data_IF_246300177266
#
_entry.id   IF_246300177266
#
_cell.length_a   1.000
_cell.length_b   1.000
_cell.length_c   1.000
_cell.angle_alpha   90.00
_cell.angle_beta   90.00
_cell.angle_gamma   90.00
#
_symmetry.space_group_name_H-M   'P 1'
#
loop_
_entity.id
_entity.type
_entity.pdbx_description
1 polymer ?
#
# COMPACT_ATOMS: atom_id res chain seq x y z
N UNK A 1 -15.34 -28.74 -20.14
CA UNK A 1 -16.21 -27.98 -20.61
C UNK A 1 -15.23 -26.64 -19.98
N UNK A 2 -14.98 -25.78 -20.90
CA UNK A 2 -13.77 -24.96 -21.00
C UNK A 2 -14.78 -23.75 -20.70
N UNK A 3 -15.46 -23.06 -19.54
CA UNK A 3 -16.09 -21.84 -19.78
C UNK A 3 -15.43 -21.17 -20.11
N UNK A 4 -15.94 -20.03 -21.13
CA UNK A 4 -15.51 -18.86 -22.19
C UNK A 4 -15.77 -18.08 -20.46
N UNK A 5 -14.67 -17.42 -19.89
CA UNK A 5 -15.04 -16.31 -19.03
C UNK A 5 -14.61 -14.90 -19.97
N UNK A 6 -15.75 -14.52 -20.09
CA UNK A 6 -15.35 -12.88 -21.27
C UNK A 6 -14.41 -12.23 -20.32
N UNK A 7 -13.30 -11.92 -21.36
CA UNK A 7 -12.39 -11.26 -21.18
C UNK A 7 -12.68 -9.83 -21.05
N UNK A 8 -14.15 -9.46 -20.79
CA UNK A 8 -14.02 -7.72 -20.65
C UNK A 8 -15.30 -7.13 -18.94
N UNK A 9 -15.39 -8.05 -18.18
CA UNK A 9 -16.13 -8.20 -16.84
C UNK A 9 -14.98 -7.17 -16.13
N UNK A 10 -14.87 -6.18 -16.25
CA UNK A 10 -14.45 -5.08 -14.94
C UNK A 10 -15.49 -4.32 -14.30
N UNK A 11 -15.32 -3.94 -13.16
CA UNK A 11 -16.00 -3.04 -12.43
C UNK A 11 -16.14 -2.07 -12.80
N UNK A 12 -14.96 -1.21 -13.24
CA UNK A 12 -15.18 0.23 -13.30
C UNK A 12 -13.61 0.07 -14.61
N UNK A 13 -13.95 0.86 -15.35
CA UNK A 13 -13.04 1.17 -16.57
C UNK A 13 -11.64 1.99 -16.17
N UNK A 14 -11.68 3.23 -15.70
CA UNK A 14 -11.18 4.29 -15.75
C UNK A 14 -10.35 4.40 -14.04
N UNK A 15 -9.43 4.68 -13.91
CA UNK A 15 -8.69 5.00 -12.79
C UNK A 15 -9.20 6.65 -12.32
N UNK A 16 -9.42 6.98 -10.93
CA UNK A 16 -9.04 8.76 -10.73
C UNK A 16 -8.04 9.32 -11.15
N UNK A 17 -8.05 10.30 -11.66
CA UNK A 17 -6.65 10.69 -11.74
C UNK A 17 -6.11 10.97 -10.18
N UNK A 18 -4.91 10.77 -9.60
CA UNK A 18 -3.77 10.76 -8.98
C UNK A 18 -3.23 12.49 -9.15
N UNK A 19 -3.73 13.62 -8.08
CA UNK A 19 -3.21 14.97 -7.97
C UNK A 19 -1.57 15.12 -8.01
N UNK A 20 -0.71 15.72 -8.88
CA UNK A 20 0.40 15.65 -8.48
C UNK A 20 0.49 16.39 -7.13
N UNK A 21 1.90 15.85 -7.05
CA UNK A 21 2.58 16.05 -5.40
C UNK A 21 3.23 17.53 -5.44
N UNK A 22 2.92 18.11 -4.52
CA UNK A 22 3.78 19.43 -4.22
C UNK A 22 5.52 18.95 -4.12
N UNK A 23 6.20 19.63 -5.07
CA UNK A 23 7.33 19.05 -5.21
C UNK A 23 8.44 20.27 -4.43
N UNK A 24 9.87 19.94 -4.12
CA UNK A 24 10.70 20.55 -3.92
C UNK A 24 11.99 20.31 -4.30
N UNK A 25 13.24 21.43 -4.79
CA UNK A 25 13.88 20.74 -5.21
C UNK A 25 14.94 20.50 -4.70
N UNK A 26 15.17 20.39 -3.01
CA UNK A 26 16.13 20.17 -1.84
C UNK A 26 14.81 19.39 -0.71
N UNK A 27 15.30 18.28 -0.04
CA UNK A 27 15.22 18.39 1.61
C UNK A 27 15.34 18.91 2.32
N UNK A 28 13.58 19.62 2.64
CA UNK A 28 13.62 20.22 3.85
C UNK A 28 13.94 19.70 4.97
N UNK A 29 13.37 18.39 5.09
CA UNK A 29 13.80 17.16 6.29
C UNK A 29 14.11 15.74 5.75
N UNK A 30 15.35 15.22 5.74
CA UNK A 30 15.53 14.08 5.80
C UNK A 30 15.20 12.99 5.84
N UNK A 31 13.88 12.74 6.69
CA UNK A 31 13.30 11.79 6.72
C UNK A 31 11.61 12.24 7.04
N UNK A 32 11.18 10.47 6.56
CA UNK A 32 9.66 10.44 7.25
C UNK A 32 9.67 10.08 8.90
N UNK A 33 9.93 11.47 9.36
CA UNK A 33 10.36 11.14 10.84
C UNK A 33 8.66 10.44 11.62
N UNK A 34 7.29 11.45 11.65
CA UNK A 34 6.43 11.30 11.69
C UNK A 34 5.60 10.09 11.62
N UNK A 35 5.80 9.98 10.21
CA UNK A 35 5.10 8.39 9.79
C UNK A 35 5.81 7.26 10.28
N UNK A 36 7.09 7.22 10.69
CA UNK A 36 7.94 5.89 10.68
C UNK A 36 8.32 6.22 12.31
N UNK A 37 7.65 6.99 13.19
CA UNK A 37 7.70 6.84 14.27
C UNK A 37 6.27 6.75 14.93
N UNK A 38 5.55 7.07 14.03
CA UNK A 38 3.91 6.63 14.67
C UNK A 38 3.66 5.09 14.11
N UNK A 39 4.08 4.69 13.07
CA UNK A 39 3.58 2.76 12.98
C UNK A 39 5.23 2.41 13.48
N UNK A 40 5.81 3.17 14.11
CA UNK A 40 7.46 2.29 14.65
C UNK A 40 8.02 1.49 14.17
N UNK A 41 8.04 1.84 12.65
CA UNK A 41 8.85 0.55 11.75
C UNK A 41 10.70 1.16 12.32
N UNK A 42 11.07 2.28 12.30
CA UNK A 42 12.43 1.76 12.60
C UNK A 42 12.52 1.47 13.67
N UNK A 43 12.02 1.28 15.09
CA UNK A 43 12.02 0.08 16.06
C UNK A 43 12.17 -1.09 15.54
N UNK A 44 10.94 -1.27 15.18
CA UNK A 44 11.31 -2.98 14.51
C UNK A 44 12.35 -3.28 13.36
N UNK A 45 12.74 -2.55 12.45
CA UNK A 45 13.56 -2.57 12.10
C UNK A 45 15.32 -2.96 12.90
N UNK A 46 15.74 -1.99 13.70
CA UNK A 46 16.71 -2.25 14.72
C UNK A 46 16.41 -3.49 15.59
N UNK A 47 15.20 -3.73 15.87
CA UNK A 47 15.07 -5.05 17.08
C UNK A 47 15.12 -6.42 16.52
N UNK A 48 14.21 -6.43 14.88
CA UNK A 48 14.33 -7.48 14.56
C UNK A 48 14.78 -7.86 13.23
N UNK A 49 16.20 -6.78 13.20
CA UNK A 49 17.47 -6.57 11.93
C UNK A 49 16.98 -6.99 10.47
N UNK A 50 16.16 -6.15 10.39
CA UNK A 50 15.47 -6.28 8.78
C UNK A 50 15.07 -5.04 8.08
N UNK A 51 15.28 -4.50 7.18
CA UNK A 51 15.51 -3.66 6.23
C UNK A 51 14.85 -3.53 4.67
N UNK A 52 14.09 -4.83 4.26
CA UNK A 52 13.48 -5.44 3.36
C UNK A 52 14.24 -6.16 2.19
N UNK A 53 15.96 -5.93 2.45
CA UNK A 53 16.87 -6.81 1.52
C UNK A 53 16.29 -7.93 0.96
N UNK A 54 15.12 -8.77 1.28
CA UNK A 54 15.08 -10.00 0.43
C UNK A 54 13.62 -9.88 -0.16
N UNK A 55 13.06 -8.71 -0.12
CA UNK A 55 11.59 -8.55 -0.72
C UNK A 55 11.84 -7.80 -2.03
N UNK A 56 10.93 -7.79 -2.78
CA UNK A 56 10.98 -6.74 -4.38
C UNK A 56 9.68 -6.32 -3.93
N UNK A 57 9.16 -5.11 -4.10
CA UNK A 57 7.91 -4.37 -4.50
C UNK A 57 7.45 -3.82 -5.76
N UNK A 58 6.90 -4.85 -6.27
CA UNK A 58 6.28 -3.64 -8.00
C UNK A 58 5.14 -2.63 -6.95
N UNK A 59 5.64 -1.49 -7.52
CA UNK A 59 5.11 0.02 -7.12
C UNK A 59 4.19 -0.10 -8.62
N UNK A 60 3.13 -0.14 -8.94
CA UNK A 60 1.71 0.06 -10.25
C UNK A 60 1.09 1.53 -9.97
N UNK A 61 2.07 2.49 -10.63
CA UNK A 61 1.67 4.24 -10.49
C UNK A 61 1.98 4.60 -11.58
N UNK A 62 2.07 5.99 -11.83
CA UNK A 62 2.47 6.96 -12.86
C UNK A 62 3.86 6.92 -13.28
N UNK A 63 5.08 6.09 -12.86
CA UNK A 63 6.16 5.86 -13.25
C UNK A 63 7.04 6.09 -11.69
N UNK A 64 8.60 5.69 -12.13
CA UNK A 64 9.62 6.37 -11.03
C UNK A 64 10.48 6.73 -11.73
N UNK A 65 11.22 8.27 -10.68
CA UNK A 65 12.38 8.72 -10.92
C UNK A 65 13.76 7.62 -10.51
N UNK A 66 13.64 6.87 -11.06
CA UNK A 66 14.82 5.82 -11.03
C UNK A 66 16.27 6.19 -11.16
N UNK A 67 17.00 7.48 -11.47
CA UNK A 67 17.64 8.27 -11.19
C UNK A 67 17.66 8.92 -9.65
N UNK A 68 16.57 9.20 -9.05
CA UNK A 68 16.57 9.62 -7.59
C UNK A 68 17.98 8.72 -6.92
N UNK A 69 18.51 9.17 -5.84
CA UNK A 69 19.81 8.67 -5.11
C UNK A 69 18.70 7.92 -3.99
N UNK A 70 17.43 7.94 -3.24
CA UNK A 70 16.84 7.24 -2.60
C UNK A 70 16.75 5.81 -3.19
N UNK A 71 16.78 5.66 -4.62
CA UNK A 71 16.63 4.44 -5.21
C UNK A 71 17.77 3.98 -6.22
N UNK A 72 18.91 4.38 -5.79
CA UNK A 72 20.36 4.15 -6.62
C UNK A 72 20.42 2.88 -6.54
N UNK A 73 20.60 1.87 -7.87
CA UNK A 73 20.96 0.31 -7.68
C UNK A 73 20.01 -0.45 -7.25
N UNK A 74 18.80 0.09 -6.63
CA UNK A 74 17.56 -0.62 -6.52
C UNK A 74 16.15 -1.09 -7.35
N UNK A 75 16.52 0.12 -8.13
CA UNK A 75 15.10 -0.46 -9.47
C UNK A 75 15.45 -1.44 -10.48
N UNK A 76 15.03 -2.81 -10.11
CA UNK A 76 15.40 -4.07 -10.32
C UNK A 76 14.77 -4.49 -12.17
N UNK A 77 13.52 -3.63 -12.72
CA UNK A 77 12.86 -3.80 -13.68
C UNK A 77 11.85 -2.85 -13.79
N UNK A 78 11.52 -2.42 -14.84
CA UNK A 78 10.66 -1.52 -15.02
C UNK A 78 9.75 -2.10 -16.51
N UNK A 79 8.47 -1.75 -16.55
CA UNK A 79 8.10 -1.39 -17.57
C UNK A 79 6.44 -0.59 -17.71
N UNK A 80 6.16 -0.46 -18.99
CA UNK A 80 4.74 0.88 -19.08
C UNK A 80 3.86 0.38 -19.83
N UNK A 81 2.55 0.63 -19.73
CA UNK A 81 1.44 0.06 -20.19
C UNK A 81 0.52 1.32 -20.49
N UNK A 82 1.44 2.79 -20.64
CA UNK A 82 0.75 3.44 -21.08
C UNK A 82 0.86 4.21 -22.71
N UNK A 83 0.57 5.13 -23.12
CA UNK A 83 1.08 5.44 -24.19
C UNK A 83 2.24 7.06 -24.07
N UNK A 84 2.39 7.10 -22.53
CA UNK A 84 3.30 8.06 -23.01
C UNK A 84 5.12 7.55 -22.99
N UNK A 85 5.81 8.35 -22.72
CA UNK A 85 7.29 8.38 -23.27
C UNK A 85 7.71 7.60 -24.87
N UNK A 86 6.71 7.97 -25.59
CA UNK A 86 5.73 7.71 -27.04
C UNK A 86 6.09 5.91 -27.14
N UNK A 87 4.97 5.25 -25.83
CA UNK A 87 4.70 4.05 -26.13
C UNK A 87 6.10 2.82 -25.74
N UNK A 88 6.98 3.47 -25.25
CA UNK A 88 8.29 2.79 -25.32
C UNK A 88 8.04 1.83 -24.14
N UNK A 89 7.91 0.59 -23.98
CA UNK A 89 7.27 -0.83 -22.85
C UNK A 89 8.50 -0.41 -21.99
N UNK A 90 9.66 -0.31 -22.35
CA UNK A 90 10.72 -0.32 -21.10
C UNK A 90 11.16 1.11 -20.83
N UNK A 91 10.29 2.16 -20.77
CA UNK A 91 10.32 3.27 -20.11
C UNK A 91 9.14 3.93 -18.84
N UNK A 92 9.56 3.40 -18.22
CA UNK A 92 8.89 3.62 -16.76
C UNK A 92 9.00 5.03 -15.89
N UNK A 93 9.82 5.73 -16.96
CA UNK A 93 9.84 7.12 -16.19
C UNK A 93 8.72 8.18 -15.70
N UNK A 94 8.90 8.69 -14.78
CA UNK A 94 7.38 9.11 -14.28
C UNK A 94 7.60 10.54 -14.70
N UNK A 95 6.31 11.16 -14.68
CA UNK A 95 5.97 12.36 -15.12
C UNK A 95 5.07 13.56 -14.63
N UNK A 96 4.62 12.74 -13.79
CA UNK A 96 3.70 12.97 -12.26
C UNK A 96 4.56 13.46 -10.83
N UNK A 97 4.63 12.60 -10.73
CA UNK A 97 5.60 12.98 -9.31
C UNK A 97 4.89 11.77 -8.28
N UNK A 98 3.48 11.46 -8.37
CA UNK A 98 3.19 10.68 -7.73
C UNK A 98 3.81 9.13 -6.78
N UNK A 99 4.12 8.63 -8.37
CA UNK A 99 4.96 7.14 -7.99
C UNK A 99 6.48 7.14 -7.62
N UNK A 100 6.92 8.21 -7.79
CA UNK A 100 8.30 9.02 -7.07
C UNK A 100 7.78 8.49 -5.60
N UNK A 101 6.91 9.28 -5.08
CA UNK A 101 6.71 9.96 -4.02
C UNK A 101 6.27 8.40 -2.97
N UNK A 102 5.33 7.33 -3.52
CA UNK A 102 4.67 6.23 -3.34
C UNK A 102 5.82 5.08 -3.17
N UNK A 103 7.28 5.14 -4.15
CA UNK A 103 8.12 4.10 -4.24
C UNK A 103 9.20 5.07 -2.98
N UNK A 104 8.85 5.94 -2.55
CA UNK A 104 9.85 6.74 -1.67
C UNK A 104 9.52 5.84 -0.34
N UNK A 105 8.35 6.13 -0.11
CA UNK A 105 7.42 5.56 0.90
C UNK A 105 8.03 3.92 1.49
N UNK A 106 8.07 3.87 0.40
CA UNK A 106 8.36 2.10 0.63
C UNK A 106 9.51 2.04 0.75
N UNK A 107 11.04 2.41 0.25
CA UNK A 107 11.83 1.86 -0.17
C UNK A 107 13.09 2.70 -0.26
N UNK A 108 12.86 4.34 0.00
CA UNK A 108 13.58 4.79 0.23
C UNK A 108 14.80 4.95 0.65
N UNK A 109 16.43 4.98 1.01
CA UNK A 109 17.08 5.27 1.83
C UNK A 109 18.70 5.20 1.46
N UNK A 110 18.43 6.86 1.08
CA UNK A 110 19.39 7.49 1.11
C UNK A 110 19.17 9.20 1.87
N UNK A 111 18.87 9.90 1.09
CA UNK A 111 17.84 11.29 1.43
C UNK A 111 17.11 10.87 2.52
N UNK A 112 15.98 9.88 1.65
CA UNK A 112 14.88 9.46 2.97
C UNK A 112 15.23 8.37 3.25
N UNK A 113 13.95 8.15 4.19
CA UNK A 113 14.04 6.66 5.04
C UNK A 113 12.77 6.21 4.81
N UNK A 114 12.53 5.24 3.54
CA UNK A 114 11.24 4.41 3.52
C UNK A 114 11.38 3.05 4.65
N UNK A 115 9.87 2.85 4.65
CA UNK A 115 9.91 1.66 5.69
C UNK A 115 10.66 0.68 5.25
N UNK A 116 10.55 -0.13 4.55
CA UNK A 116 11.88 -1.03 3.62
C UNK A 116 13.08 -0.78 2.86
N UNK A 117 13.71 0.14 3.66
CA UNK A 117 14.85 0.91 2.72
C UNK A 117 16.17 -0.04 1.70
N UNK A 118 15.97 -1.13 2.14
CA UNK A 118 16.63 -1.93 1.25
C UNK A 118 15.88 -3.20 0.19
N UNK A 119 14.87 -2.73 0.32
CA UNK A 119 14.08 -3.50 -0.53
C UNK A 119 14.27 -3.25 -2.16
N UNK A 120 14.40 -4.66 -3.02
CA UNK A 120 14.19 -3.65 -4.35
C UNK A 120 12.56 -3.45 -5.01
N UNK A 121 12.87 -2.49 -5.97
CA UNK A 121 11.90 -1.53 -6.51
C UNK A 121 12.13 -2.05 -8.56
N UNK A 122 10.03 -2.90 -8.52
CA UNK A 122 9.54 -2.89 -9.82
C UNK A 122 8.81 -2.11 -10.49
N UNK A 123 9.07 -0.73 -10.89
CA UNK A 123 8.48 0.20 -11.13
C UNK A 123 7.58 -0.13 -12.25
N UNK A 124 6.18 0.20 -12.50
CA UNK A 124 5.23 -0.40 -13.26
C UNK A 124 4.10 0.85 -13.61
N UNK A 125 4.26 1.42 -15.06
CA UNK A 125 3.90 2.71 -15.17
C UNK A 125 2.68 2.05 -15.98
N UNK A 126 1.65 2.18 -14.81
CA UNK A 126 -0.16 2.03 -15.24
C UNK A 126 -0.65 3.52 -15.61
N UNK A 127 -0.67 4.37 -14.74
CA UNK A 127 -0.71 5.68 -14.68
C UNK A 127 0.41 6.65 -15.98
N UNK A 128 -0.83 7.51 -16.70
CA UNK A 128 -0.24 8.14 -17.46
C UNK A 128 0.22 9.79 -16.18
N UNK A 129 0.80 10.58 -17.03
CA UNK A 129 1.16 11.75 -16.54
C UNK A 129 0.31 12.48 -15.78
N UNK A 130 -0.79 12.53 -16.22
CA UNK A 130 -1.87 12.98 -15.93
C UNK A 130 -2.56 12.29 -14.86
N UNK A 131 -2.03 11.28 -14.12
CA UNK A 131 -2.47 10.75 -12.96
C UNK A 131 -3.21 9.61 -13.37
N UNK A 132 -4.31 9.48 -14.29
CA UNK A 132 -5.25 8.68 -14.99
C UNK A 132 -4.60 7.95 -15.44
N UNK A 133 -5.53 6.58 -15.88
CA UNK A 133 -5.39 5.38 -16.10
C UNK A 133 -6.52 4.34 -16.52
N UNK A 134 -6.32 3.45 -17.54
CA UNK A 134 -7.57 2.26 -17.24
C UNK A 134 -7.25 1.17 -16.64
N UNK A 135 -8.41 0.46 -16.17
CA UNK A 135 -8.31 -0.85 -15.24
C UNK A 135 -7.80 -2.38 -16.35
N UNK A 136 -7.73 -2.04 -17.69
CA UNK A 136 -7.10 -2.51 -18.63
C UNK A 136 -5.77 -2.98 -18.51
N UNK A 137 -5.11 -1.20 -18.48
CA UNK A 137 -3.58 -1.42 -18.34
C UNK A 137 -3.28 -1.74 -16.45
N UNK A 138 -3.84 -1.79 -15.83
CA UNK A 138 -3.82 -2.38 -14.13
C UNK A 138 -4.17 -4.06 -14.79
N UNK A 139 -4.97 -4.55 -15.18
CA UNK A 139 -4.93 -6.08 -15.66
C UNK A 139 -3.53 -6.78 -16.09
N UNK A 140 -3.00 -5.77 -17.11
CA UNK A 140 -2.37 -5.91 -17.86
C UNK A 140 -0.30 -6.08 -16.96
N UNK A 141 -0.66 -5.54 -16.36
CA UNK A 141 0.17 -4.88 -15.23
C UNK A 141 0.31 -6.04 -14.07
N UNK A 142 -0.94 -6.87 -13.60
CA UNK A 142 -0.76 -7.65 -12.57
C UNK A 142 -0.39 -9.22 -13.56
N UNK A 143 -1.60 -8.88 -14.55
CA UNK A 143 -0.64 -9.84 -15.33
C UNK A 143 0.89 -10.38 -15.45
N UNK A 144 1.06 -9.51 -15.64
CA UNK A 144 2.78 -8.98 -15.93
C UNK A 144 3.75 -9.31 -14.40
N UNK A 145 3.40 -8.57 -13.38
CA UNK A 145 3.50 -9.37 -12.23
C UNK A 145 3.54 -10.85 -11.84
N UNK A 146 2.34 -11.14 -12.47
CA UNK A 146 2.17 -12.68 -11.90
C UNK A 146 3.03 -13.27 -12.83
N UNK A 147 3.31 -13.37 -14.17
CA UNK A 147 4.49 -14.02 -15.10
C UNK A 147 5.94 -13.87 -14.71
N UNK A 148 6.48 -12.82 -13.88
CA UNK A 148 7.56 -12.34 -14.25
C UNK A 148 8.28 -11.97 -12.22
N UNK A 149 7.27 -12.62 -11.67
CA UNK A 149 7.49 -12.55 -10.22
C UNK A 149 8.82 -13.72 -9.85
N UNK A 150 8.89 -14.68 -9.68
CA UNK A 150 9.55 -15.44 -9.81
C UNK A 150 11.54 -14.87 -10.53
N UNK A 151 10.95 -14.30 -11.62
CA UNK A 151 12.37 -13.62 -12.33
C UNK A 151 12.98 -12.45 -11.46
N UNK A 152 12.38 -11.72 -10.87
CA UNK A 152 12.66 -10.16 -10.39
C UNK A 152 12.51 -10.83 -9.06
N UNK A 153 11.92 -11.58 -7.91
CA UNK A 153 11.40 -12.17 -6.80
C UNK A 153 10.57 -10.90 -6.00
N UNK A 154 9.54 -11.22 -7.02
CA UNK A 154 8.58 -9.79 -6.50
C UNK A 154 7.61 -10.69 -5.45
N UNK A 155 7.34 -10.07 -4.28
CA UNK A 155 6.54 -10.96 -3.20
C UNK A 155 5.44 -9.42 -2.60
N UNK A 156 5.70 -8.58 -2.99
CA UNK A 156 5.08 -7.13 -2.90
C UNK A 156 4.22 -6.37 -3.87
N UNK A 157 3.12 -6.27 -4.00
CA UNK A 157 2.22 -5.29 -4.76
C UNK A 157 1.60 -4.08 -4.29
N UNK A 158 2.24 -2.57 -4.74
CA UNK A 158 1.45 -1.37 -4.23
C UNK A 158 0.82 -1.05 -5.42
N UNK A 159 -0.63 -0.23 -4.99
CA UNK A 159 -1.35 0.11 -5.90
C UNK A 159 -2.27 1.50 -5.21
N UNK A 160 -1.59 2.52 -5.60
CA UNK A 160 -1.95 3.71 -4.98
C UNK A 160 -3.03 4.79 -5.96
N UNK A 161 -4.32 3.51 -6.40
CA UNK A 161 -5.09 3.81 -7.45
C UNK A 161 -6.57 3.89 -7.69
N UNK A 162 -7.71 3.45 -7.41
CA UNK A 162 -8.55 3.51 -7.45
C UNK A 162 -9.80 3.65 -8.29
N UNK A 163 -10.86 3.10 -8.51
CA UNK A 163 -11.90 3.80 -9.27
C UNK A 163 -12.76 4.94 -8.41
N UNK A 164 -13.67 5.51 -9.17
CA UNK A 164 -14.48 6.60 -8.36
C UNK A 164 -16.05 6.00 -7.58
N UNK A 165 -15.90 5.04 -6.86
CA UNK A 165 -16.96 3.87 -6.69
C UNK A 165 -16.57 3.70 -5.03
N UNK A 166 -17.97 3.36 -4.43
CA UNK A 166 -17.96 3.20 -3.19
C UNK A 166 -18.66 2.04 -2.92
N UNK A 167 -17.75 0.79 -2.63
CA UNK A 167 -18.39 -0.46 -2.23
C UNK A 167 -18.64 -1.14 -0.72
N UNK A 168 -19.47 -1.23 -0.75
CA UNK A 168 -19.71 -2.26 0.95
C UNK A 168 -19.35 -3.43 0.52
N UNK A 169 -19.40 -4.08 -0.59
CA UNK A 169 -19.45 -5.66 -0.60
C UNK A 169 -18.62 -5.94 -2.32
N UNK A 170 -17.69 -7.41 -2.21
CA UNK A 170 -17.34 -7.80 -3.67
C UNK A 170 -17.90 -9.06 -3.93
N UNK A 171 -19.24 -9.35 -4.15
CA UNK A 171 -20.39 -10.74 -4.18
C UNK A 171 -20.55 -10.49 -5.17
N UNK A 172 -20.64 -9.05 -6.08
CA UNK A 172 -21.32 -8.72 -7.37
C UNK A 172 -20.30 -8.88 -7.87
N UNK A 173 -19.23 -9.07 -8.35
CA UNK A 173 -17.63 -8.77 -8.92
C UNK A 173 -17.65 -10.03 -9.10
N UNK A 174 -18.63 -10.83 -8.83
CA UNK A 174 -18.07 -12.65 -9.47
C UNK A 174 -17.47 -12.78 -11.12
N UNK A 175 -16.75 -12.94 -11.51
CA UNK A 175 -15.89 -13.19 -12.99
C UNK A 175 -14.64 -12.19 -13.24
N UNK A 176 -14.85 -10.73 -12.05
CA UNK A 176 -14.24 -10.05 -12.64
C UNK A 176 -12.62 -10.75 -12.92
N UNK A 177 -12.26 -9.66 -13.68
CA UNK A 177 -10.50 -10.36 -14.23
C UNK A 177 -9.66 -9.87 -12.87
N UNK A 178 -9.87 -8.57 -12.66
CA UNK A 178 -8.72 -7.79 -11.62
C UNK A 178 -9.14 -9.01 -10.53
N UNK A 179 -10.11 -9.45 -10.08
CA UNK A 179 -10.39 -10.07 -8.93
C UNK A 179 -9.93 -11.34 -9.10
N UNK A 180 -9.88 -12.10 -10.07
CA UNK A 180 -9.04 -13.69 -10.57
C UNK A 180 -7.37 -13.07 -10.15
N UNK A 181 -6.97 -12.49 -10.94
CA UNK A 181 -5.45 -11.87 -10.73
C UNK A 181 -5.28 -11.75 -9.23
N UNK A 182 -5.54 -10.92 -8.66
CA UNK A 182 -5.31 -10.58 -7.51
C UNK A 182 -5.50 -11.87 -6.45
N UNK A 183 -6.27 -12.90 -6.69
CA UNK A 183 -6.24 -14.37 -5.87
C UNK A 183 -5.42 -14.97 -6.32
N UNK A 184 -5.26 -15.05 -7.85
CA UNK A 184 -3.40 -15.76 -8.20
C UNK A 184 -2.26 -15.37 -7.87
N UNK A 185 -2.39 -14.22 -7.67
CA UNK A 185 -0.47 -13.59 -6.94
C UNK A 185 -0.92 -13.69 -5.46
N UNK A 186 -1.98 -13.87 -4.78
CA UNK A 186 -2.35 -14.03 -3.57
C UNK A 186 -2.12 -15.80 -3.21
N UNK A 187 -2.14 -16.09 -3.74
CA UNK A 187 -2.30 -17.66 -3.71
C UNK A 187 -0.41 -18.04 -4.09
N UNK A 188 -0.19 -16.94 -5.00
CA UNK A 188 1.39 -17.16 -5.25
C UNK A 188 2.19 -17.08 -4.32
N UNK A 189 2.00 -15.91 -3.29
CA UNK A 189 2.67 -15.82 -1.94
C UNK A 189 2.74 -13.94 -2.16
N UNK A 190 2.65 -13.28 -3.50
CA UNK A 190 2.14 -12.13 -3.66
C UNK A 190 0.63 -11.32 -2.63
N UNK A 191 1.49 -10.23 -1.48
CA UNK A 191 0.97 -9.64 -1.18
C UNK A 191 0.45 -8.44 -1.73
N UNK A 192 -0.84 -7.98 -2.31
CA UNK A 192 -1.35 -6.60 -2.90
C UNK A 192 -2.03 -5.59 -1.87
N UNK A 193 -1.41 -4.35 -1.87
CA UNK A 193 -1.50 -3.19 -1.02
C UNK A 193 -2.22 -2.36 -1.90
N UNK A 194 -3.70 -2.16 -1.30
CA UNK A 194 -4.30 -1.37 -2.46
C UNK A 194 -4.98 0.30 -1.36
N UNK A 195 -4.97 0.91 -2.40
CA UNK A 195 -5.33 1.86 -1.63
C UNK A 195 -6.98 2.14 -1.26
N UNK A 196 -7.81 2.54 -0.13
CA UNK A 196 -9.65 2.36 0.08
C UNK A 196 -10.14 3.30 -0.67
N UNK A 197 -9.37 4.28 -1.16
CA UNK A 197 -10.12 5.47 -1.97
C UNK A 197 -10.39 6.74 -0.95
N UNK A 198 -10.31 7.60 -1.24
CA UNK A 198 -10.17 9.29 -1.13
C UNK A 198 -11.80 10.35 -1.01
N UNK A 199 -12.94 9.56 -0.92
CA UNK A 199 -14.18 10.19 -1.91
C UNK A 199 -15.15 10.22 -1.06
N UNK A 200 -14.71 9.55 0.28
CA UNK A 200 -15.91 9.75 1.91
C UNK A 200 -16.42 10.63 2.20
N UNK A 201 -15.87 11.91 2.14
CA UNK A 201 -16.90 13.40 1.85
C UNK A 201 -18.14 13.12 1.09
N UNK A 202 -17.37 12.86 0.03
CA UNK A 202 -18.89 13.10 -1.36
C UNK A 202 -19.50 11.83 -1.75
N UNK A 203 -19.18 10.64 -0.74
CA UNK A 203 -19.99 9.90 -0.84
C UNK A 203 -21.30 9.97 0.28
N UNK A 204 -21.21 11.48 1.06
CA UNK A 204 -21.64 11.72 2.32
C UNK A 204 -21.64 10.88 3.45
N UNK A 205 -20.50 10.71 3.36
CA UNK A 205 -19.83 9.09 4.60
C UNK A 205 -20.48 8.15 4.73
N UNK A 206 -20.38 7.98 3.37
CA UNK A 206 -21.51 6.41 3.61
C UNK A 206 -19.69 5.32 3.66
N UNK A 207 -20.34 4.13 4.38
CA UNK A 207 -18.88 3.62 4.37
C UNK A 207 -18.58 2.51 3.43
N UNK A 208 -17.41 2.27 2.47
CA UNK A 208 -17.40 1.60 1.41
C UNK A 208 -15.71 1.51 0.97
N UNK A 209 -15.44 0.95 -0.14
CA UNK A 209 -14.42 0.86 -0.88
C UNK A 209 -14.26 0.97 -2.23
N UNK A 210 -12.76 1.34 -2.78
CA UNK A 210 -13.24 1.82 -4.46
C UNK A 210 -12.57 1.11 -5.17
N UNK A 211 -12.79 0.10 -6.16
CA UNK A 211 -12.73 -0.89 -6.55
C UNK A 211 -10.96 -0.62 -7.41
N UNK A 212 -9.92 -1.19 -6.75
CA UNK A 212 -10.22 -3.01 -6.65
C UNK A 212 -9.84 -3.67 -4.90
N UNK A 213 -9.76 -2.28 -4.30
CA UNK A 213 -9.83 -2.12 -2.78
C UNK A 213 -10.56 -2.94 -2.08
N UNK A 214 -11.91 -3.13 -2.71
CA UNK A 214 -12.81 -4.00 -1.67
C UNK A 214 -12.75 -5.59 -1.87
N UNK A 215 -11.78 -6.13 -2.59
CA UNK A 215 -11.33 -7.46 -2.57
C UNK A 215 -10.84 -8.06 -1.92
N UNK A 216 -11.60 -8.96 -1.56
CA UNK A 216 -10.82 -9.52 -0.27
C UNK A 216 -9.51 -10.13 -0.26
N UNK A 217 -8.95 -10.65 -1.35
CA UNK A 217 -7.42 -10.82 -1.80
C UNK A 217 -6.37 -9.73 -1.21
N UNK A 218 -6.84 -8.25 -1.64
CA UNK A 218 -6.02 -7.00 -1.31
C UNK A 218 -6.09 -7.00 0.13
N UNK A 219 -4.67 -6.68 1.22
CA UNK A 219 -4.89 -5.67 1.65
C UNK A 219 -5.25 -4.07 1.61
N UNK A 220 -6.16 -4.08 1.69
CA UNK A 220 -7.52 -2.89 1.66
C UNK A 220 -6.62 -1.75 2.72
N UNK A 221 -6.50 -0.15 2.46
CA UNK A 221 -5.40 0.83 3.33
C UNK A 221 -6.26 1.95 3.24
N UNK A 222 -6.63 2.60 4.91
CA UNK A 222 -7.01 3.54 4.96
C UNK A 222 -6.06 4.50 5.34
N UNK A 223 -6.33 5.57 5.60
CA UNK A 223 -5.53 6.49 5.71
C UNK A 223 -5.73 7.60 7.01
N UNK A 224 -4.67 7.47 8.23
CA UNK A 224 -4.87 8.60 8.96
C UNK A 224 -3.93 9.25 9.42
N UNK A 225 -3.70 10.71 9.87
CA UNK A 225 -2.77 12.10 10.42
C UNK A 225 -1.85 11.03 11.00
N UNK A 226 -0.19 11.16 11.10
CA UNK A 226 0.57 11.10 11.76
C UNK A 226 1.32 12.07 13.22
N UNK A 227 0.65 13.64 13.10
CA UNK A 227 1.16 14.55 13.70
C UNK A 227 -0.23 15.36 13.86
N UNK A 228 -0.07 16.28 14.59
CA UNK A 228 -0.81 17.61 14.44
C UNK A 228 -0.16 18.82 13.59
N UNK A 229 -0.92 19.11 12.80
CA UNK A 229 -0.29 19.80 11.73
C UNK A 229 -1.27 21.04 11.63
N UNK A 230 -1.97 21.14 12.49
CA UNK A 230 -3.48 22.08 12.06
C UNK A 230 -4.91 21.73 11.60
N UNK A 231 -5.09 22.43 10.33
CA UNK A 231 -6.12 22.22 9.62
C UNK A 231 -5.61 22.33 8.17
N UNK A 232 -6.93 21.38 7.41
CA UNK A 232 -6.49 21.29 6.23
C UNK A 232 -8.32 21.12 5.55
N UNK A 233 -7.81 21.85 4.04
CA UNK A 233 -8.98 21.38 3.32
C UNK A 233 -8.65 20.81 2.26
N UNK A 234 -9.52 19.73 1.60
CA UNK A 234 -9.07 18.82 0.39
C UNK A 234 -9.92 19.38 -0.55
N UNK A 235 -9.41 19.14 -1.99
CA UNK A 235 -10.43 19.52 -3.22
C UNK A 235 -11.35 18.79 -3.52
N UNK A 236 -11.84 17.68 -2.61
CA UNK A 236 -12.82 16.60 -2.59
C UNK A 236 -14.23 17.55 -1.49
N UNK A 237 -13.75 18.47 -1.10
CA UNK A 237 -14.73 19.26 -0.11
C UNK A 237 -14.23 18.63 1.38
N UNK A 238 -13.31 17.73 1.78
CA UNK A 238 -13.71 17.09 3.00
C UNK A 238 -12.59 18.18 3.69
N UNK A 239 -12.40 18.29 4.83
CA UNK A 239 -12.10 19.67 5.75
C UNK A 239 -12.01 18.88 6.78
N UNK A 240 -10.35 18.94 8.03
CA UNK A 240 -9.90 18.47 8.96
C UNK A 240 -9.99 20.00 9.43
N UNK A 241 -10.76 20.32 10.57
CA UNK A 241 -10.10 21.69 11.45
C UNK A 241 -8.71 21.24 12.22
N UNK A 242 -8.42 20.25 12.86
CA UNK A 242 -7.53 19.70 13.62
C UNK A 242 -6.71 18.18 13.26
N UNK A 243 -5.71 18.44 13.47
CA UNK A 243 -5.34 16.77 13.26
C UNK A 243 -4.34 16.60 14.24
N UNK A 244 -4.42 14.95 14.42
CA UNK A 244 -3.30 14.38 15.54
C UNK A 244 -2.89 13.50 14.96
N UNK A 245 -2.40 12.38 15.68
CA UNK A 245 -1.86 11.23 15.57
C UNK A 245 -3.31 10.42 15.83
N UNK A 246 -3.05 9.21 14.87
CA UNK A 246 -4.39 8.82 14.70
C UNK A 246 -5.30 9.02 14.75
N UNK A 247 -5.89 10.01 13.66
CA UNK A 247 -7.16 10.62 13.53
C UNK A 247 -7.12 10.25 12.37
N UNK A 248 -8.05 9.83 11.88
CA UNK A 248 -8.20 8.90 10.63
C UNK A 248 -8.74 10.48 9.54
N UNK A 249 -8.33 10.64 8.22
CA UNK A 249 -8.33 11.30 7.49
C UNK A 249 -9.80 11.46 6.97
N UNK A 250 -10.60 12.92 6.67
CA UNK A 250 -11.94 13.13 6.48
C UNK A 250 -11.87 12.62 4.84
N UNK A 251 -11.08 12.29 4.40
CA UNK A 251 -11.23 11.61 2.89
C UNK A 251 -11.58 10.51 2.76
N UNK A 252 -10.57 9.58 3.88
CA UNK A 252 -10.55 8.21 3.61
C UNK A 252 -11.84 7.72 3.56
N UNK A 253 -11.70 6.62 2.78
CA UNK A 253 -12.77 5.71 2.39
C UNK A 253 -12.26 4.44 3.81
N UNK A 254 -13.70 4.12 4.05
CA UNK A 254 -13.53 3.20 5.38
C UNK A 254 -14.82 2.49 5.49
N UNK A 255 -14.74 0.79 5.45
CA UNK A 255 -15.61 -0.59 5.56
C UNK A 255 -15.77 -0.48 7.11
N UNK A 256 -16.27 -0.61 7.36
CA UNK A 256 -16.71 -1.85 8.69
C UNK A 256 -17.28 -3.09 8.33
N UNK A 257 -16.59 -4.06 8.84
CA UNK A 257 -17.69 -5.67 9.12
C UNK A 257 -18.95 -5.56 9.18
N UNK A 258 -19.06 -4.67 10.14
CA UNK A 258 -21.15 -4.02 10.46
C UNK A 258 -21.70 -4.18 9.40
N UNK A 259 -20.60 -3.40 8.24
CA UNK A 259 -21.42 -3.09 7.46
C UNK A 259 -21.14 -3.85 5.79
N UNK A 260 -19.91 -4.16 5.73
CA UNK A 260 -19.64 -4.72 4.59
C UNK A 260 -19.39 -6.44 4.89
N UNK A 261 -20.03 -6.72 5.82
CA UNK A 261 -19.65 -8.07 6.09
C UNK A 261 -18.54 -8.84 5.96
N UNK A 262 -18.25 -9.48 4.57
CA UNK A 262 -16.73 -10.20 4.71
C UNK A 262 -15.66 -9.54 3.87
N UNK A 263 -16.30 -8.16 3.57
CA UNK A 263 -15.47 -7.18 3.21
C UNK A 263 -15.36 -6.31 4.20
N UNK A 264 -14.06 -5.77 4.90
CA UNK A 264 -13.98 -4.79 5.87
C UNK A 264 -12.57 -3.75 5.62
N UNK A 265 -12.20 -2.75 5.44
CA UNK A 265 -11.00 -2.14 5.74
C UNK A 265 -10.02 -2.73 6.25
N UNK A 266 -8.85 -3.24 6.28
CA UNK A 266 -8.31 -3.61 6.90
C UNK A 266 -7.35 -3.38 7.68
N UNK A 267 -6.61 -2.21 7.42
CA UNK A 267 -5.86 -1.70 8.20
C UNK A 267 -5.52 -0.08 7.66
N UNK A 268 -5.02 0.68 8.60
CA UNK A 268 -5.37 2.30 8.40
C UNK A 268 -2.90 2.57 8.29
N UNK A 269 -2.86 3.16 7.94
CA UNK A 269 -1.84 3.53 8.26
C UNK A 269 -1.33 5.51 7.84
N UNK A 270 -0.16 6.21 8.39
CA UNK A 270 0.22 7.35 7.95
C UNK A 270 -0.18 7.55 6.57
N UNK A 271 -1.22 8.69 6.02
CA UNK A 271 -1.63 9.17 4.44
C UNK A 271 -1.03 10.86 4.73
N UNK A 272 -1.86 11.96 5.18
CA UNK A 272 -1.55 12.82 5.02
C UNK A 272 -0.79 13.64 6.15
N UNK A 273 -0.09 14.75 6.13
CA UNK A 273 0.62 15.32 5.02
C UNK A 273 1.78 14.07 4.95
N UNK A 274 2.67 13.23 3.78
CA UNK A 274 3.55 12.56 3.56
C UNK A 274 4.50 12.96 3.04
N UNK A 275 5.71 13.47 3.02
CA UNK A 275 6.71 13.67 3.12
C UNK A 275 7.80 12.90 2.51
N UNK A 276 8.32 12.57 1.18
CA UNK A 276 8.90 11.11 0.17
C UNK A 276 9.80 11.67 -0.75
N UNK A 277 10.29 10.92 -1.63
CA UNK A 277 11.21 11.31 -2.91
C UNK A 277 10.38 11.63 -3.90
N UNK A 278 10.68 13.44 -4.21
CA UNK A 278 10.12 13.94 -5.54
C UNK A 278 10.91 13.44 -6.69
N UNK A 279 9.94 14.57 -7.81
CA UNK A 279 10.40 13.85 -9.19
C UNK A 279 11.23 14.91 -9.39
N UNK A 280 10.73 16.33 -9.05
CA UNK A 280 12.32 17.29 -9.88
C UNK A 280 13.34 17.06 -9.99
N UNK A 281 14.32 16.67 -9.63
CA UNK A 281 15.83 16.37 -9.44
C UNK A 281 16.20 14.58 -8.67
N UNK A 282 17.17 14.18 -8.98
CA UNK A 282 17.50 12.94 -8.25
C UNK A 282 17.77 12.99 -6.78
N UNK A 283 17.54 14.43 -6.48
CA UNK A 283 17.13 14.42 -4.65
C UNK A 283 16.50 15.42 -4.43
N UNK A 284 15.28 15.52 -4.91
CA UNK A 284 14.19 16.07 -4.87
C UNK A 284 13.13 15.65 -3.59
N UNK A 285 12.66 16.49 -3.26
CA UNK A 285 11.04 15.79 -2.41
C UNK A 285 10.09 15.94 -2.39
N UNK A 286 8.67 15.49 -2.40
CA UNK A 286 7.76 16.00 -2.36
C UNK A 286 6.72 15.72 -1.48
N UNK A 287 5.64 16.61 -1.28
CA UNK A 287 4.51 16.10 0.28
C UNK A 287 3.44 15.69 -0.60
N UNK A 288 2.79 14.77 -0.14
CA UNK A 288 1.53 14.51 -0.68
C UNK A 288 0.22 14.01 0.57
N UNK A 289 -0.99 13.85 0.23
CA UNK A 289 -2.10 13.66 1.08
C UNK A 289 -2.93 12.38 0.23
N UNK A 290 -3.24 11.39 1.14
CA UNK A 290 -4.08 10.36 0.57
C UNK A 290 -4.09 8.85 1.06
N UNK A 291 -5.42 7.87 0.71
CA UNK A 291 -4.91 6.96 1.30
C UNK A 291 -3.77 6.24 0.04
N UNK A 292 -3.96 6.68 -0.77
CA UNK A 292 -2.44 6.46 -1.42
C UNK A 292 -0.66 6.53 -1.10
N UNK A 293 -1.22 7.59 0.13
CA UNK A 293 0.39 7.11 0.86
C UNK A 293 0.11 6.58 2.06
N UNK A 294 -0.94 6.40 2.36
CA UNK A 294 -0.78 5.26 3.25
C UNK A 294 -0.52 3.77 2.91
N UNK A 295 -0.99 3.31 1.72
CA UNK A 295 -0.63 2.08 1.10
C UNK A 295 0.33 1.85 1.07
N UNK A 296 1.88 2.47 0.74
CA UNK A 296 3.04 2.13 0.28
C UNK A 296 3.48 1.98 2.19
N UNK A 297 3.06 2.84 2.79
CA UNK A 297 4.09 2.33 4.61
C UNK A 297 3.69 0.78 4.77
N UNK A 298 2.60 0.37 4.20
CA UNK A 298 1.54 -1.02 4.30
C UNK A 298 2.70 -1.75 3.92
N UNK A 299 2.72 -1.67 1.99
CA UNK A 299 3.49 -2.57 1.70
C UNK A 299 5.03 -2.47 2.02
N UNK A 300 5.70 -1.61 2.37
CA UNK A 300 6.71 -1.66 2.88
C UNK A 300 6.89 -2.30 4.25
N UNK A 301 5.95 -2.13 5.22
CA UNK A 301 5.84 -3.15 6.64
C UNK A 301 6.09 -4.31 6.19
N UNK A 302 4.96 -4.98 5.38
CA UNK A 302 5.10 -6.70 5.05
C UNK A 302 5.95 -6.70 3.89
N UNK A 303 6.88 -6.01 3.09
CA UNK A 303 8.08 -5.97 3.07
C UNK A 303 9.30 -6.76 3.85
N UNK A 304 9.00 -6.02 4.95
CA UNK A 304 9.77 -6.03 6.28
C UNK A 304 9.57 -7.30 7.58
N UNK A 305 8.11 -7.77 7.24
CA UNK A 305 7.74 -9.03 7.85
C UNK A 305 8.19 -10.51 7.03
N UNK A 306 7.96 -10.63 5.73
CA UNK A 306 8.66 -11.15 4.80
C UNK A 306 10.27 -11.27 4.58
N UNK A 307 10.60 -9.94 4.91
CA UNK A 307 12.56 -10.24 4.96
C UNK A 307 12.75 -11.13 6.17
N UNK A 308 12.26 -10.85 7.73
CA UNK A 308 12.15 -11.63 8.94
C UNK A 308 12.00 -12.85 8.56
N UNK A 309 10.71 -13.57 7.80
CA UNK A 309 10.36 -14.82 7.50
C UNK A 309 11.26 -15.11 6.97
N UNK A 310 11.87 -14.86 5.51
CA UNK A 310 12.49 -15.45 4.87
C UNK A 310 14.30 -15.91 5.24
N UNK A 311 14.54 -14.34 5.93
CA UNK A 311 16.01 -14.78 7.27
C UNK A 311 15.39 -15.97 8.08
N UNK A 312 14.49 -16.20 8.73
CA UNK A 312 14.42 -17.15 10.19
C UNK A 312 13.80 -18.75 9.27
N UNK A 313 12.85 -19.16 8.42
CA UNK A 313 13.17 -20.33 8.21
C UNK A 313 13.12 -20.56 6.56
N UNK A 314 13.55 -19.52 5.85
CA UNK A 314 14.01 -19.82 4.05
C UNK A 314 13.07 -19.21 3.30
N UNK A 315 11.31 -19.22 3.96
CA UNK A 315 10.57 -19.51 2.80
C UNK A 315 10.11 -18.10 3.39
N UNK A 316 8.88 -17.27 1.84
CA UNK A 316 7.91 -16.10 2.24
C UNK A 316 7.09 -17.18 3.20
N UNK A 317 6.63 -16.31 3.96
CA UNK A 317 4.84 -16.56 4.40
C UNK A 317 3.72 -16.66 3.80
N UNK A 318 2.79 -17.11 3.84
CA UNK A 318 1.64 -17.15 3.01
C UNK A 318 1.13 -15.87 2.96
N UNK A 319 -0.06 -15.07 2.33
CA UNK A 319 -0.47 -13.59 2.85
C UNK A 319 -1.31 -13.62 3.60
N UNK A 320 -2.23 -14.26 3.95
CA UNK A 320 -3.01 -15.07 5.26
C UNK A 320 -2.18 -14.57 6.66
N UNK A 321 -1.07 -14.67 6.70
CA UNK A 321 -0.22 -15.15 7.81
C UNK A 321 0.02 -13.59 8.15
N UNK A 322 0.47 -13.28 6.92
CA UNK A 322 0.76 -11.70 7.20
C UNK A 322 0.08 -10.70 6.84
N UNK A 323 -1.53 -10.55 7.26
CA UNK A 323 -2.44 -10.11 7.50
C UNK A 323 -3.11 -10.00 8.39
N UNK A 324 -2.56 -11.26 9.24
CA UNK A 324 -3.19 -11.90 10.48
C UNK A 324 -2.10 -11.18 11.52
N UNK A 325 -0.75 -11.47 11.28
CA UNK A 325 0.01 -10.58 12.33
C UNK A 325 -0.30 -9.03 12.21
N UNK A 326 -0.55 -8.27 10.90
CA UNK A 326 -0.67 -7.08 10.56
C UNK A 326 -1.97 -6.65 11.35
N UNK A 327 -3.05 -7.25 11.38
CA UNK A 327 -4.66 -7.02 11.98
C UNK A 327 -4.48 -7.23 13.39
N UNK A 328 -4.06 -8.31 14.03
CA UNK A 328 -4.40 -8.64 15.59
C UNK A 328 -3.20 -7.65 16.41
N UNK A 329 -2.47 -7.39 15.90
CA UNK A 329 -1.29 -6.73 16.38
C UNK A 329 -1.66 -4.94 16.48
N UNK A 330 -2.39 -4.44 15.60
CA UNK A 330 -2.51 -3.61 14.92
C UNK A 330 -3.26 -2.56 16.54
N UNK A 331 -2.91 -1.16 16.05
CA UNK A 331 -3.94 -0.32 17.28
C UNK A 331 -4.89 -0.13 16.79
N UNK A 332 -6.26 -0.23 17.66
CA UNK A 332 -7.42 0.61 17.91
C UNK A 332 -7.40 2.02 17.50
N UNK A 333 -8.18 2.73 16.61
CA UNK A 333 -8.30 3.66 16.45
C UNK A 333 -9.91 3.66 16.30
N UNK A 334 -11.05 5.03 16.68
CA UNK A 334 -12.19 4.86 16.69
C UNK A 334 -12.69 6.04 15.82
N UNK A 335 -13.09 5.97 15.17
CA UNK A 335 -13.72 7.11 13.88
C UNK A 335 -15.26 7.79 14.96
N UNK A 336 -14.58 8.95 15.15
CA UNK A 336 -15.45 10.00 16.08
C UNK A 336 -15.22 10.29 17.20
N UNK A 337 -14.27 9.60 17.86
CA UNK A 337 -13.89 10.05 19.32
C UNK A 337 -13.32 10.98 19.75
N UNK A 338 -12.23 11.82 18.42
CA UNK A 338 -11.72 12.94 18.79
C UNK A 338 -11.27 13.43 17.70
N UNK A 339 -12.02 13.04 16.47
CA UNK A 339 -11.70 13.76 15.14
C UNK A 339 -12.27 15.22 14.78
N UNK A 340 -11.87 15.58 14.60
CA UNK A 340 -12.62 17.64 14.27
C UNK A 340 -12.44 17.77 12.78
N UNK A 341 -13.47 17.25 12.20
CA UNK A 341 -13.68 17.46 10.74
C UNK A 341 -15.03 17.36 9.95
N UNK A 342 -15.25 17.66 8.77
CA UNK A 342 -16.52 18.15 8.25
C UNK A 342 -17.36 16.35 7.38
N UNK A 343 -16.81 14.95 8.02
CA UNK A 343 -17.74 14.01 8.15
C UNK A 343 -18.82 13.30 9.05
N UNK A 344 -19.20 12.66 8.65
CA UNK A 344 -19.75 11.83 9.41
C UNK A 344 -19.60 10.64 9.88
N UNK A 345 -19.30 10.74 11.36
CA UNK A 345 -18.37 9.22 11.86
C UNK A 345 -19.17 8.45 12.32
N UNK A 346 -18.65 7.01 11.83
CA UNK A 346 -18.71 6.08 12.42
C UNK A 346 -19.28 5.44 13.53
N UNK A 347 -18.37 5.77 14.64
CA UNK A 347 -18.51 5.54 15.82
C UNK A 347 -17.85 4.02 15.94
N UNK A 348 -17.06 3.47 14.89
CA UNK A 348 -16.68 2.16 14.43
C UNK A 348 -15.41 1.70 15.04
N UNK A 349 -14.72 1.30 15.73
CA UNK A 349 -13.50 0.99 15.81
C UNK A 349 -12.76 0.16 14.31
N UNK A 350 -11.47 1.00 13.94
CA UNK A 350 -10.42 0.43 13.21
C UNK A 350 -9.36 0.15 13.41
N UNK A 351 -8.20 -0.20 12.68
CA UNK A 351 -7.04 -0.76 13.03
C UNK A 351 -6.13 0.28 12.17
N UNK A 352 -5.05 0.74 12.84
CA UNK A 352 -3.89 1.49 12.53
C UNK A 352 -2.49 0.54 13.01
N UNK A 353 -1.87 0.20 12.02
CA UNK A 353 -0.43 -0.40 11.85
C UNK A 353 0.46 -0.29 12.91
N UNK A 354 1.14 -1.40 13.33
CA UNK A 354 2.10 -0.80 14.16
C UNK A 354 3.50 -2.41 13.58
N UNK A 355 4.54 -1.50 13.12
CA UNK A 355 5.41 -2.38 12.83
C UNK A 355 5.86 -3.40 13.76
N UNK A 356 6.60 -2.63 15.10
CA UNK A 356 7.37 -3.34 15.72
C UNK A 356 6.32 -4.71 16.01
N UNK A 357 4.78 -4.02 16.45
CA UNK A 357 3.70 -5.15 17.07
C UNK A 357 3.50 -5.95 16.38
N UNK A 358 3.42 -6.03 14.85
CA UNK A 358 3.50 -7.14 13.47
C UNK A 358 4.62 -8.19 13.50
N UNK A 359 5.66 -7.37 13.65
CA UNK A 359 7.09 -8.58 13.65
C UNK A 359 6.82 -9.07 15.09
N UNK A 360 6.63 -8.97 15.80
CA UNK A 360 6.75 -9.28 17.12
C UNK A 360 5.50 -10.67 17.11
N UNK A 361 4.23 -10.64 16.66
CA UNK A 361 3.17 -11.08 16.31
C UNK A 361 3.85 -12.56 15.46
N UNK A 362 4.58 -11.89 14.21
CA UNK A 362 5.23 -12.95 13.57
C UNK A 362 6.56 -13.86 14.09
N UNK A 363 7.25 -13.39 15.41
CA UNK A 363 8.46 -14.23 15.65
C UNK A 363 7.78 -15.01 16.61
N UNK A 364 6.48 -14.22 17.46
CA UNK A 364 6.52 -15.39 18.65
C UNK A 364 5.67 -16.65 17.81
N UNK A 365 4.78 -16.38 16.70
CA UNK A 365 4.26 -17.62 15.90
C UNK A 365 5.32 -18.44 15.14
N UNK A 366 6.44 -17.91 14.47
CA UNK A 366 7.23 -18.93 13.86
C UNK A 366 7.75 -19.33 15.06
N UNK A 367 8.47 -19.17 16.40
CA UNK A 367 8.92 -19.53 17.39
C UNK A 367 7.90 -20.88 18.04
N UNK A 368 6.66 -20.56 17.92
CA UNK A 368 5.60 -21.61 18.43
C UNK A 368 5.58 -22.75 17.42
N UNK A 369 5.66 -22.46 16.00
CA UNK A 369 5.71 -23.80 15.15
C UNK A 369 7.26 -24.47 15.22
N UNK A 370 8.33 -23.83 15.44
CA UNK A 370 9.57 -24.93 15.53
C UNK A 370 9.56 -25.66 16.60
N UNK A 371 9.24 -25.09 18.22
CA UNK A 371 8.41 -26.06 19.11
C UNK A 371 7.46 -27.22 19.01
N UNK A 372 6.57 -26.86 18.16
CA UNK A 372 5.82 -27.97 17.68
C UNK A 372 6.26 -29.24 16.82
N UNK A 373 6.47 -28.59 16.28
CA UNK A 373 7.84 -29.28 14.77
C UNK A 373 8.75 -30.30 15.86
N UNK A 374 9.64 -29.93 16.84
CA UNK A 374 10.24 -30.22 17.73
C UNK A 374 9.80 -31.47 18.98
N UNK A 375 9.19 -30.80 19.49
CA UNK A 375 7.86 -31.99 19.98
C UNK A 375 7.43 -33.23 19.21
N UNK A 376 6.82 -33.26 18.39
CA UNK A 376 6.33 -34.20 17.71
C UNK A 376 7.84 -34.94 16.69
N UNK A 377 9.06 -34.87 16.87
CA UNK A 377 10.48 -35.58 16.48
C UNK A 377 10.64 -35.99 17.97
N UNK A 378 10.48 -35.85 19.32
CA UNK A 378 10.43 -36.48 20.40
C UNK A 378 9.94 -37.84 20.92
N UNK A 379 8.45 -37.83 20.35
CA UNK A 379 7.83 -38.55 20.47
C UNK A 379 8.07 -39.71 19.55
N UNK A 380 8.69 -39.78 18.67
CA UNK A 380 8.88 -40.73 17.25
C UNK A 380 10.51 -41.56 17.26
N UNK A 381 10.50 -41.26 18.67
CA UNK A 381 12.59 -41.41 18.82
C UNK A 381 12.05 -42.58 20.54
#
# INVERSE_FOLDING_TARGET
>A
MTTHVDASAFAAQQVVPVEPPIQHDRAALPELIQATQLVRAAEARNTFTVDGARATVAVLDTGVRATHVDFAGRVVAQRNFTADNNGDRENASDGNGHGTNVSGIVCAGDIHTGMAPRAKLVALKVLANSGGGSFEQIRDALQWVLDNRARHGISVVSMSLGASDNRDTDADLGGDVIGALLRQLTEAGVACCVAAGNDYFAFGSAQGMSYPAIFRETLSVGAVYDADEGGFSYQSGAKAISTAADRITPFSQRLHRKVGGDCETDIFAPGAPITSSGINNDRGESIQHGTSQATPVIAGIVALLQDFCVRVTGTLPAVGEIRDWLVRSAVDIIDGDDEQDNVQHSGLRYRRVDAMAALTACAKDLARRQLADAGDRTVVA
#
